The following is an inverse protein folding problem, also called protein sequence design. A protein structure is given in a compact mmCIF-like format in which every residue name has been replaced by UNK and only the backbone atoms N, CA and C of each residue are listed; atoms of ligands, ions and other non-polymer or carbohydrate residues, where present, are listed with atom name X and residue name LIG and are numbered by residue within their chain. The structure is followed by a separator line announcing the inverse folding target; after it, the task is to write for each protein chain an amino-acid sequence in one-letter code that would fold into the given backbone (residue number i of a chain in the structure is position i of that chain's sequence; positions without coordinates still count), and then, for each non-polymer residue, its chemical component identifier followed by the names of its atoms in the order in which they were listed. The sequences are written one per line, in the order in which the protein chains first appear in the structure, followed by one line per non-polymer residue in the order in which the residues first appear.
data_IF_950010879828
#
_entry.id   IF_950010879828
#
_cell.length_a   1.000
_cell.length_b   1.000
_cell.length_c   1.000
_cell.angle_alpha   90.00
_cell.angle_beta   90.00
_cell.angle_gamma   90.00
#
_symmetry.space_group_name_H-M   'P 1'
#
loop_
_entity.id
_entity.type
_entity.pdbx_description
1 polymer ?
#
# COMPACT_ATOMS: atom_id res chain seq x y z
N UNK A 1 -28.60 -22.59 -15.95
CA UNK A 1 -27.34 -22.80 -14.95
C UNK A 1 -26.47 -21.30 -14.45
N UNK A 2 -26.84 -20.50 -13.27
CA UNK A 2 -26.20 -19.41 -13.27
C UNK A 2 -25.29 -19.59 -13.12
N UNK A 3 -23.93 -19.20 -13.82
CA UNK A 3 -22.65 -19.28 -13.40
C UNK A 3 -22.05 -18.50 -12.01
N UNK A 4 -21.81 -19.24 -11.16
CA UNK A 4 -21.54 -18.59 -9.69
C UNK A 4 -20.15 -17.40 -9.71
N UNK A 5 -19.65 -16.32 -10.15
CA UNK A 5 -18.15 -15.50 -10.45
C UNK A 5 -17.36 -16.52 -9.11
N UNK A 6 -16.82 -17.09 -10.08
CA UNK A 6 -15.21 -17.83 -8.61
C UNK A 6 -14.51 -16.59 -8.19
N UNK A 7 -14.56 -17.38 -6.73
CA UNK A 7 -13.91 -16.66 -5.83
C UNK A 7 -12.74 -15.46 -6.54
N UNK A 8 -12.99 -14.05 -5.50
CA UNK A 8 -12.06 -13.10 -5.43
C UNK A 8 -10.94 -13.92 -4.27
N UNK A 9 -9.91 -13.76 -4.98
CA UNK A 9 -8.69 -14.10 -4.06
C UNK A 9 -8.81 -12.89 -3.49
N UNK A 10 -8.66 -13.43 -1.82
CA UNK A 10 -8.01 -12.40 -0.75
C UNK A 10 -6.82 -12.65 -0.99
N UNK A 11 -5.81 -12.07 -1.57
CA UNK A 11 -4.23 -12.60 -1.64
C UNK A 11 -3.96 -10.85 -1.95
N UNK A 12 -3.15 -11.04 -0.59
CA UNK A 12 -2.23 -9.48 -0.14
C UNK A 12 -1.49 -9.35 -1.74
N UNK A 13 -1.39 -8.35 -2.01
CA UNK A 13 -0.11 -8.16 -3.42
C UNK A 13 0.82 -8.36 -3.00
N UNK A 14 1.76 -8.71 -4.19
CA UNK A 14 3.63 -9.54 -4.04
C UNK A 14 4.38 -8.16 -3.25
N UNK A 15 3.65 -6.74 -3.86
CA UNK A 15 4.21 -5.56 -3.57
C UNK A 15 3.72 -4.22 -3.66
N UNK A 16 4.39 -3.48 -3.39
CA UNK A 16 3.77 -2.18 -3.08
C UNK A 16 3.30 -1.88 -4.57
N UNK A 17 3.99 -2.12 -5.90
CA UNK A 17 3.90 -1.53 -7.27
C UNK A 17 2.01 -2.17 -7.82
N UNK A 18 2.16 -3.85 -7.11
CA UNK A 18 1.33 -4.51 -7.44
C UNK A 18 -0.35 -4.03 -6.66
N UNK A 19 -0.26 -4.15 -5.95
CA UNK A 19 -1.06 -3.36 -4.76
C UNK A 19 -2.03 -2.16 -5.30
N UNK A 20 -0.49 -1.21 -5.74
CA UNK A 20 -0.96 -0.05 -6.14
C UNK A 20 -1.58 -0.30 -7.74
N UNK A 21 -1.32 -0.70 -8.68
CA UNK A 21 -1.86 -1.12 -9.78
C UNK A 21 -3.34 -1.98 -9.87
N UNK A 22 -3.67 -2.71 -9.33
CA UNK A 22 -4.72 -3.21 -8.85
C UNK A 22 -5.61 -2.07 -8.31
N UNK A 23 -5.49 -1.07 -7.38
CA UNK A 23 -5.78 -0.32 -6.75
C UNK A 23 -6.81 0.56 -8.19
N UNK A 24 -5.50 1.37 -8.82
CA UNK A 24 -5.84 1.64 -10.46
C UNK A 24 -7.29 1.11 -11.09
N UNK A 25 -6.61 0.29 -11.73
CA UNK A 25 -7.68 -0.87 -12.11
C UNK A 25 -8.95 -1.09 -11.69
N UNK A 26 -9.14 -1.11 -10.13
CA UNK A 26 -10.87 -0.70 -9.63
C UNK A 26 -11.19 0.46 -10.05
N UNK A 27 -10.35 1.72 -9.56
CA UNK A 27 -10.58 2.75 -9.77
C UNK A 27 -11.63 3.00 -11.32
N UNK A 28 -10.28 2.73 -12.06
CA UNK A 28 -11.10 3.28 -13.75
C UNK A 28 -12.37 2.07 -13.99
N UNK A 29 -12.26 0.88 -13.57
CA UNK A 29 -13.46 0.14 -13.52
C UNK A 29 -15.02 0.65 -12.82
N UNK A 30 -14.91 1.50 -11.65
CA UNK A 30 -15.84 1.98 -11.00
C UNK A 30 -16.16 3.08 -12.19
N UNK A 31 -15.33 3.93 -12.31
CA UNK A 31 -15.44 5.17 -13.32
C UNK A 31 -16.15 4.62 -14.62
N UNK A 32 -15.76 3.74 -14.94
CA UNK A 32 -16.85 3.12 -15.97
C UNK A 32 -18.12 2.94 -16.14
N UNK A 33 -18.68 3.24 -15.16
CA UNK A 33 -19.74 3.04 -14.76
C UNK A 33 -21.19 1.89 -15.36
N UNK A 34 -20.67 0.92 -15.85
CA UNK A 34 -21.19 -0.38 -16.21
C UNK A 34 -21.10 -1.32 -14.77
N UNK A 35 -20.79 -1.03 -13.91
CA UNK A 35 -21.03 -2.08 -12.65
C UNK A 35 -22.04 -2.33 -12.37
N UNK A 36 -22.77 -3.27 -11.83
CA UNK A 36 -23.94 -3.98 -10.79
C UNK A 36 -23.76 -3.37 -9.79
N UNK A 37 -24.77 -3.61 -9.11
CA UNK A 37 -24.42 -3.11 -7.77
C UNK A 37 -23.67 -3.71 -6.46
N UNK A 38 -23.72 -5.17 -6.80
CA UNK A 38 -22.94 -6.28 -6.10
C UNK A 38 -21.37 -5.65 -6.58
N UNK A 39 -21.33 -6.05 -7.84
CA UNK A 39 -19.80 -6.01 -8.32
C UNK A 39 -19.14 -4.54 -7.87
N UNK A 40 -20.02 -3.07 -7.94
CA UNK A 40 -19.42 -1.85 -7.27
C UNK A 40 -19.23 -2.16 -5.33
N UNK A 41 -19.98 -2.62 -4.77
CA UNK A 41 -19.39 -3.01 -3.41
C UNK A 41 -18.08 -3.70 -3.23
N UNK A 42 -18.13 -4.95 -4.05
CA UNK A 42 -16.82 -6.14 -3.70
C UNK A 42 -15.75 -5.19 -4.54
N UNK A 43 -15.68 -4.42 -5.39
CA UNK A 43 -15.29 -3.37 -5.79
C UNK A 43 -14.37 -2.43 -4.92
N UNK A 44 -15.65 -1.61 -4.13
CA UNK A 44 -15.16 -1.20 -3.08
C UNK A 44 -14.48 -1.40 -1.74
N UNK A 45 -14.78 -2.67 -1.68
CA UNK A 45 -14.42 -3.61 -0.04
C UNK A 45 -12.70 -3.88 -0.74
N UNK A 46 -12.69 -4.28 -1.78
CA UNK A 46 -10.46 -4.62 -2.20
C UNK A 46 -10.10 -3.50 -2.82
N UNK A 47 -10.90 -1.83 -2.94
CA UNK A 47 -10.29 -0.98 -3.37
C UNK A 47 -9.78 -0.38 -1.18
N UNK A 48 -10.42 -0.60 -0.50
CA UNK A 48 -10.55 -0.32 1.06
C UNK A 48 -8.98 -1.56 1.27
N UNK A 49 -8.99 -2.41 0.94
CA UNK A 49 -8.17 -3.11 1.54
C UNK A 49 -6.60 -3.05 0.77
N UNK A 50 -6.93 -2.64 -0.63
CA UNK A 50 -5.33 -2.16 -0.99
C UNK A 50 -4.96 -1.23 -0.86
N UNK A 51 -6.32 0.17 -0.11
CA UNK A 51 -5.42 1.49 0.42
C UNK A 51 -4.97 1.54 1.40
N UNK A 52 -5.34 -0.05 2.66
CA UNK A 52 -4.70 0.09 3.84
C UNK A 52 -3.54 -0.53 3.49
N UNK A 53 -3.14 -1.41 2.94
CA UNK A 53 -1.79 -1.87 2.56
C UNK A 53 -0.89 -0.97 1.64
N UNK A 54 -1.26 0.07 1.01
CA UNK A 54 -0.23 0.81 0.42
C UNK A 54 -0.03 2.03 1.27
N UNK A 55 -0.96 2.07 1.78
CA UNK A 55 -1.02 3.55 3.04
C UNK A 55 0.25 2.32 4.45
N UNK A 56 0.26 1.27 4.74
CA UNK A 56 0.91 0.90 5.79
C UNK A 56 2.53 0.61 5.26
N UNK A 57 2.53 0.14 3.53
CA UNK A 57 4.10 0.11 3.01
C UNK A 57 4.83 1.59 2.95
N UNK A 58 4.01 2.49 2.70
CA UNK A 58 4.61 3.76 2.75
C UNK A 58 4.82 4.46 4.15
N UNK A 59 4.32 3.87 5.16
CA UNK A 59 4.46 4.53 6.69
C UNK A 59 5.61 3.50 7.05
N UNK A 60 5.81 2.34 6.80
CA UNK A 60 7.02 1.63 6.82
C UNK A 60 8.31 1.68 6.55
N UNK A 61 7.84 2.46 5.41
CA UNK A 61 9.09 3.35 4.25
C UNK A 61 9.70 4.29 4.79
N UNK A 62 8.60 5.66 5.55
CA UNK A 62 8.77 6.59 5.87
C UNK A 62 9.67 6.22 7.07
N UNK A 63 9.18 5.45 7.80
CA UNK A 63 9.53 5.10 9.81
C UNK A 63 11.03 4.44 8.95
N UNK A 64 11.29 3.78 8.24
CA UNK A 64 13.11 3.07 7.83
C UNK A 64 14.03 4.61 7.30
N UNK A 65 13.13 5.41 6.81
CA UNK A 65 14.46 6.45 6.47
C UNK A 65 13.75 7.26 7.66
N UNK A 66 13.44 7.49 8.73
CA UNK A 66 13.63 8.44 9.79
C UNK A 66 15.02 7.75 10.43
N UNK A 67 14.79 6.61 10.84
CA UNK A 67 16.12 5.33 11.05
C UNK A 67 17.26 5.70 10.65
N UNK A 68 17.40 6.26 9.38
CA UNK A 68 18.43 5.89 8.83
C UNK A 68 19.46 7.57 8.87
N UNK A 69 17.99 8.49 9.15
CA UNK A 69 18.72 9.74 9.29
C UNK A 69 19.26 10.24 10.85
N UNK A 70 18.30 9.42 11.74
CA UNK A 70 18.42 9.48 13.01
C UNK A 70 20.01 8.80 13.06
N UNK A 71 20.61 7.26 12.92
CA UNK A 71 21.46 6.77 13.17
C UNK A 71 22.94 7.72 12.00
N UNK A 72 22.43 8.19 11.14
CA UNK A 72 23.38 9.23 10.16
C UNK A 72 24.36 10.10 10.87
N UNK A 73 23.26 10.58 11.77
CA UNK A 73 22.94 11.74 12.49
C UNK A 73 23.91 11.65 13.77
N UNK A 74 23.31 10.49 14.73
CA UNK A 74 24.62 9.94 15.66
C UNK A 74 25.96 9.48 15.18
N UNK A 75 26.08 9.22 14.30
CA UNK A 75 27.63 8.87 13.66
C UNK A 75 28.49 10.25 13.39
N UNK A 76 27.41 11.02 12.95
CA UNK A 76 28.15 12.84 12.94
C UNK A 76 28.82 13.23 14.16
N UNK A 77 27.83 13.01 15.13
CA UNK A 77 27.59 13.73 16.43
C UNK A 77 28.89 12.20 17.40
N UNK A 78 30.06 12.11 16.98
CA UNK A 78 30.92 11.32 17.94
C UNK A 78 31.96 12.33 18.26
N UNK A 79 31.67 12.88 19.61
CA UNK A 79 32.48 13.57 20.12
C UNK A 79 34.15 13.87 20.58
N UNK A 80 34.22 14.80 19.22
CA UNK A 80 35.10 15.40 19.33
C UNK A 80 36.61 15.25 20.69
N UNK A 81 36.94 14.78 20.91
CA UNK A 81 37.96 14.85 22.23
C UNK A 81 38.63 16.28 21.88
N UNK A 82 37.87 16.82 23.02
CA UNK A 82 38.64 18.13 23.14
C UNK A 82 39.43 17.99 24.15
N UNK A 83 40.93 17.30 23.06
CA UNK A 83 42.38 17.38 24.29
C UNK A 83 42.84 19.07 24.17
N UNK A 84 42.25 19.55 24.96
CA UNK A 84 43.50 20.79 25.43
C UNK A 84 43.17 20.50 26.98
#
# INVERSE_FOLDING_TARGET
MKKIPKHIKLSHPENFEAGLSELEKIVVKMEGGQMSLQDSLLSHQRGMELLQYCQAALQDAQQQVRIFENNTLKKISIPTNNDH
#
